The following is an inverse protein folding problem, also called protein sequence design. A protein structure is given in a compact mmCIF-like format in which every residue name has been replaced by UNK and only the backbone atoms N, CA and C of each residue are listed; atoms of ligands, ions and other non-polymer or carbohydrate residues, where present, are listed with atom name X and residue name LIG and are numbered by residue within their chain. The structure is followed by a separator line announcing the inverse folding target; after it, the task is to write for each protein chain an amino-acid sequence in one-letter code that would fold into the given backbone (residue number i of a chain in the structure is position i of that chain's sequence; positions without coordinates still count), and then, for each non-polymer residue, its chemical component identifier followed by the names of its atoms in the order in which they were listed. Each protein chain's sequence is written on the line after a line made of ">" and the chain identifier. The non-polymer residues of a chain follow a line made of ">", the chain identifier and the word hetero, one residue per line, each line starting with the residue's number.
data_IF_259308122231
#
_entry.id   IF_259308122231
#
_cell.length_a   1.000
_cell.length_b   1.000
_cell.length_c   1.000
_cell.angle_alpha   90.00
_cell.angle_beta   90.00
_cell.angle_gamma   90.00
#
_symmetry.space_group_name_H-M   'P 1'
#
loop_
_entity.id
_entity.type
_entity.pdbx_description
1 polymer ?
#
# COMPACT_ATOMS: atom_id res chain seq x y z
N UNK A 1 8.58 -22.83 -51.15
CA UNK A 1 8.30 -23.37 -50.39
C UNK A 1 9.21 -25.03 -51.23
N UNK A 2 9.77 -25.78 -50.88
CA UNK A 2 10.61 -27.14 -50.94
C UNK A 2 10.56 -28.05 -49.22
N UNK A 3 9.46 -28.35 -49.25
CA UNK A 3 9.35 -28.90 -47.58
C UNK A 3 10.37 -30.43 -47.87
N UNK A 4 11.37 -30.67 -47.28
CA UNK A 4 11.55 -32.15 -47.45
C UNK A 4 11.17 -32.37 -45.33
N UNK A 5 10.80 -33.44 -45.64
CA UNK A 5 10.23 -34.18 -44.38
C UNK A 5 11.19 -35.56 -44.49
N UNK A 6 12.29 -35.58 -43.56
CA UNK A 6 12.98 -36.90 -43.09
C UNK A 6 11.82 -37.51 -42.00
N UNK A 7 12.22 -39.31 -42.54
CA UNK A 7 11.59 -40.06 -41.20
C UNK A 7 12.36 -39.96 -40.26
N UNK A 8 11.85 -40.10 -39.44
CA UNK A 8 12.40 -40.11 -37.68
C UNK A 8 13.14 -41.95 -37.51
N UNK A 9 14.70 -41.94 -37.38
CA UNK A 9 14.88 -43.11 -36.29
C UNK A 9 15.12 -42.35 -34.87
N UNK A 10 14.67 -43.16 -34.03
CA UNK A 10 14.50 -43.33 -32.23
C UNK A 10 16.08 -43.36 -32.11
N UNK A 11 17.01 -42.05 -32.43
CA UNK A 11 18.52 -42.65 -31.25
C UNK A 11 18.31 -41.80 -30.07
N UNK A 12 18.00 -42.62 -28.94
CA UNK A 12 17.96 -42.01 -27.49
C UNK A 12 18.95 -40.92 -27.29
N UNK A 13 18.27 -39.39 -27.04
CA UNK A 13 19.12 -38.46 -27.29
C UNK A 13 20.09 -38.85 -24.98
N UNK A 14 20.97 -38.94 -25.21
CA UNK A 14 21.79 -38.91 -24.10
C UNK A 14 22.94 -37.54 -24.13
N UNK A 15 22.86 -36.42 -23.06
CA UNK A 15 23.90 -35.86 -23.37
C UNK A 15 25.11 -35.83 -24.26
N UNK A 16 25.63 -35.22 -25.16
CA UNK A 16 26.66 -35.01 -26.59
C UNK A 16 27.79 -35.27 -25.88
N UNK A 17 28.26 -35.72 -24.61
CA UNK A 17 29.63 -36.10 -23.75
C UNK A 17 29.77 -37.18 -23.67
N UNK A 18 28.93 -38.05 -23.92
CA UNK A 18 28.92 -39.93 -23.85
C UNK A 18 29.26 -40.55 -25.11
N UNK A 19 30.00 -41.13 -25.29
CA UNK A 19 30.01 -42.00 -27.03
C UNK A 19 29.30 -42.81 -27.11
N UNK A 20 28.31 -43.76 -25.81
CA UNK A 20 27.41 -44.09 -26.20
C UNK A 20 26.24 -44.36 -24.80
N UNK A 21 25.60 -44.93 -24.71
CA UNK A 21 24.55 -44.72 -23.87
C UNK A 21 24.82 -46.09 -22.84
N UNK A 22 25.45 -46.69 -22.61
CA UNK A 22 26.32 -47.92 -21.90
C UNK A 22 27.34 -47.04 -21.05
N UNK A 23 28.38 -46.19 -21.95
CA UNK A 23 29.01 -45.44 -21.22
C UNK A 23 28.34 -44.34 -20.05
N UNK A 24 27.27 -43.40 -20.65
CA UNK A 24 26.78 -43.02 -20.04
C UNK A 24 25.86 -43.45 -18.62
N UNK A 25 25.55 -44.81 -18.60
CA UNK A 25 25.31 -45.42 -17.15
C UNK A 25 26.42 -45.84 -16.89
N UNK A 26 27.12 -46.24 -17.26
CA UNK A 26 28.75 -46.62 -16.28
C UNK A 26 29.11 -45.40 -15.41
N UNK A 27 29.33 -44.50 -16.31
CA UNK A 27 29.93 -42.87 -15.63
C UNK A 27 28.40 -42.78 -14.43
N UNK A 28 27.21 -42.64 -14.75
CA UNK A 28 26.10 -42.08 -13.76
C UNK A 28 25.40 -43.00 -12.73
N UNK A 29 25.81 -44.44 -13.23
CA UNK A 29 25.30 -45.50 -12.64
C UNK A 29 26.45 -46.41 -12.09
N UNK A 30 27.12 -46.50 -12.68
CA UNK A 30 28.45 -47.99 -12.70
C UNK A 30 28.85 -48.18 -10.85
N UNK A 31 28.50 -47.35 -10.04
CA UNK A 31 29.03 -47.34 -9.00
C UNK A 31 27.93 -47.22 -8.04
N UNK A 32 27.61 -47.51 -6.45
CA UNK A 32 26.55 -47.67 -5.51
C UNK A 32 26.45 -45.97 -4.84
N UNK A 33 27.84 -45.33 -4.89
CA UNK A 33 27.59 -43.71 -4.46
C UNK A 33 27.15 -42.99 -5.52
N UNK A 34 27.14 -43.30 -6.94
CA UNK A 34 26.88 -42.98 -8.39
C UNK A 34 25.00 -42.75 -8.32
N UNK A 35 24.42 -44.34 -8.15
CA UNK A 35 23.43 -44.67 -7.72
C UNK A 35 22.58 -43.65 -6.81
N UNK A 36 23.11 -43.33 -5.70
CA UNK A 36 22.55 -43.31 -4.28
C UNK A 36 22.97 -41.44 -5.01
N UNK A 37 23.38 -41.05 -5.19
CA UNK A 37 23.67 -39.31 -5.31
C UNK A 37 23.03 -39.21 -6.46
N UNK A 38 22.51 -39.86 -7.47
CA UNK A 38 21.11 -39.87 -8.46
C UNK A 38 20.01 -40.27 -8.04
N UNK A 39 19.67 -40.93 -6.82
CA UNK A 39 18.59 -41.33 -6.31
C UNK A 39 18.31 -39.90 -5.36
N UNK A 40 18.88 -39.40 -4.41
CA UNK A 40 18.79 -38.05 -3.89
C UNK A 40 18.72 -37.08 -4.64
N UNK A 41 19.49 -36.87 -5.98
CA UNK A 41 18.59 -35.68 -6.40
C UNK A 41 17.31 -35.86 -7.19
N UNK A 42 16.98 -36.74 -7.64
CA UNK A 42 15.86 -37.20 -8.00
C UNK A 42 14.39 -37.29 -6.84
N UNK A 43 14.94 -37.99 -5.45
CA UNK A 43 13.82 -37.13 -4.31
C UNK A 43 14.01 -36.18 -4.42
N UNK A 44 14.83 -35.52 -4.12
CA UNK A 44 14.90 -33.73 -3.87
C UNK A 44 14.17 -33.12 -4.94
N UNK A 45 14.38 -33.57 -6.09
CA UNK A 45 13.57 -32.86 -7.59
C UNK A 45 12.23 -32.98 -6.97
N UNK A 46 11.36 -34.35 -6.57
CA UNK A 46 10.15 -34.63 -6.63
C UNK A 46 9.42 -33.96 -5.67
N UNK A 47 10.82 -33.62 -4.33
CA UNK A 47 9.91 -32.66 -2.96
C UNK A 47 9.74 -31.45 -3.74
N UNK A 48 10.63 -30.62 -4.65
CA UNK A 48 10.45 -29.72 -4.57
C UNK A 48 9.45 -29.31 -5.95
N UNK A 49 8.95 -30.07 -6.93
CA UNK A 49 7.94 -30.12 -8.03
C UNK A 49 7.13 -30.26 -6.67
N UNK A 50 6.78 -31.08 -5.78
CA UNK A 50 5.05 -31.43 -4.85
C UNK A 50 5.51 -30.25 -4.10
N UNK A 51 6.42 -29.33 -3.28
CA UNK A 51 6.30 -27.98 -2.83
C UNK A 51 5.72 -26.95 -3.93
N UNK A 52 6.62 -26.71 -4.73
CA UNK A 52 6.04 -25.88 -6.00
C UNK A 52 4.31 -25.53 -6.46
N UNK A 53 3.69 -27.50 -6.53
CA UNK A 53 2.43 -27.97 -7.05
C UNK A 53 1.47 -27.16 -5.67
N UNK A 54 1.89 -27.61 -4.67
CA UNK A 54 1.21 -26.62 -3.01
C UNK A 54 1.05 -25.12 -3.35
N UNK A 55 2.55 -24.79 -3.35
CA UNK A 55 2.19 -23.17 -3.39
C UNK A 55 1.11 -23.21 -4.81
N UNK A 56 1.16 -23.38 -5.73
CA UNK A 56 0.48 -23.32 -7.18
C UNK A 56 -0.86 -23.53 -7.13
N UNK A 57 -1.50 -24.78 -6.20
CA UNK A 57 -2.87 -24.36 -5.42
C UNK A 57 -3.46 -23.50 -4.53
N UNK A 58 -2.33 -23.29 -3.93
CA UNK A 58 -2.36 -22.08 -2.81
C UNK A 58 -2.74 -20.94 -3.63
N UNK A 59 -1.98 -20.26 -4.98
CA UNK A 59 -2.49 -19.33 -5.67
C UNK A 59 -3.21 -18.98 -6.59
N UNK A 60 -4.11 -20.31 -6.94
CA UNK A 60 -5.19 -20.49 -7.46
C UNK A 60 -6.27 -20.28 -6.96
N UNK A 61 -6.39 -21.15 -5.55
CA UNK A 61 -7.52 -20.84 -4.61
C UNK A 61 -6.92 -18.94 -3.99
N UNK A 62 -6.14 -18.66 -3.67
CA UNK A 62 -6.13 -17.20 -2.25
C UNK A 62 -5.55 -15.89 -3.18
N UNK A 63 -4.66 -16.32 -4.46
CA UNK A 63 -4.05 -15.66 -4.74
C UNK A 63 -4.70 -14.55 -6.47
N UNK A 64 -6.08 -15.38 -6.89
CA UNK A 64 -6.52 -14.94 -8.21
C UNK A 64 -6.97 -13.79 -8.00
N UNK A 65 -6.90 -12.89 -9.16
CA UNK A 65 -7.35 -11.66 -9.29
C UNK A 65 -8.98 -11.56 -8.81
N UNK A 66 -9.99 -11.36 -7.99
CA UNK A 66 -11.62 -11.78 -8.05
C UNK A 66 -11.75 -10.66 -7.01
N UNK A 67 -11.48 -10.41 -5.97
CA UNK A 67 -11.87 -9.58 -5.18
C UNK A 67 -11.22 -8.37 -5.32
N UNK A 68 -11.96 -7.28 -4.87
CA UNK A 68 -11.34 -5.95 -4.97
C UNK A 68 -10.96 -5.69 -3.53
N UNK A 69 -9.21 -4.76 -2.95
CA UNK A 69 -8.72 -4.72 -1.98
C UNK A 69 -9.27 -3.82 -1.16
N UNK A 70 -9.43 -3.50 -0.19
CA UNK A 70 -9.04 -2.28 0.67
C UNK A 70 -7.78 -1.31 0.38
N UNK A 71 -7.90 -0.49 -0.18
CA UNK A 71 -6.82 0.46 -0.12
C UNK A 71 -7.30 2.08 0.54
N UNK A 72 -6.03 2.46 1.14
CA UNK A 72 -6.20 4.23 1.48
C UNK A 72 -6.05 5.30 0.82
N UNK A 73 -7.30 5.64 0.50
CA UNK A 73 -6.80 6.97 -0.60
C UNK A 73 -6.68 8.25 0.02
N UNK A 74 -5.81 9.37 -0.37
CA UNK A 74 -6.38 10.73 -0.30
C UNK A 74 -7.96 11.36 -0.29
N UNK A 75 -8.90 11.94 0.44
CA UNK A 75 -10.20 12.05 0.07
C UNK A 75 -10.06 12.79 -0.78
N UNK A 76 -9.25 14.01 -1.23
CA UNK A 76 -9.14 14.72 -2.49
C UNK A 76 -7.54 15.06 -2.67
N UNK A 77 -7.26 15.62 -4.27
CA UNK A 77 -5.86 16.04 -4.50
C UNK A 77 -5.71 17.58 -4.34
N UNK A 78 -7.08 18.15 -3.91
CA UNK A 78 -6.58 19.75 -3.51
C UNK A 78 -6.23 20.24 -2.14
N UNK A 79 -5.22 20.96 -2.40
CA UNK A 79 -3.93 20.32 -1.13
C UNK A 79 -4.87 21.95 -0.56
N UNK A 80 -5.84 22.94 -0.82
CA UNK A 80 -6.53 24.32 -0.48
C UNK A 80 -7.40 23.83 0.76
N UNK A 81 -8.07 22.79 0.64
CA UNK A 81 -9.40 22.21 1.76
C UNK A 81 -8.43 21.29 2.14
N UNK A 82 -8.54 21.07 3.83
CA UNK A 82 -8.22 20.24 4.70
C UNK A 82 -9.71 19.06 5.23
N UNK A 83 -9.54 17.93 4.63
CA UNK A 83 -10.63 16.95 4.63
C UNK A 83 -10.10 15.83 5.87
N UNK A 84 -11.38 15.94 6.76
CA UNK A 84 -11.48 15.49 8.04
C UNK A 84 -12.56 14.11 7.64
N UNK A 85 -12.18 12.62 8.00
CA UNK A 85 -10.94 12.32 7.80
C UNK A 85 -10.24 12.64 6.35
N UNK A 86 -8.85 12.90 6.52
CA UNK A 86 -7.29 13.01 5.29
C UNK A 86 -7.88 12.08 3.85
N UNK A 87 -8.03 11.03 4.40
CA UNK A 87 -7.84 9.61 3.72
C UNK A 87 -8.95 8.95 4.07
N UNK A 88 -9.86 8.23 2.90
CA UNK A 88 -10.83 7.26 2.92
C UNK A 88 -10.03 5.67 2.26
N UNK A 89 -11.10 4.80 2.53
CA UNK A 89 -10.84 3.52 2.19
C UNK A 89 -11.57 3.29 1.12
N UNK A 90 -10.91 2.57 0.02
CA UNK A 90 -12.14 2.52 -1.30
C UNK A 90 -11.28 1.02 -1.71
N UNK A 91 -12.34 0.18 -2.49
CA UNK A 91 -11.90 -1.04 -2.21
C UNK A 91 -11.55 -1.10 -4.24
N UNK A 92 -10.65 -1.58 -4.45
CA UNK A 92 -9.58 -1.07 -5.55
C UNK A 92 -9.51 -2.57 -6.40
N UNK A 93 -8.94 -2.95 -7.52
CA UNK A 93 -8.42 -3.64 -8.02
C UNK A 93 -7.19 -2.94 -8.61
N UNK A 94 -5.96 -3.44 -8.46
CA UNK A 94 -4.47 -2.95 -8.56
C UNK A 94 -3.74 -4.36 -8.87
N UNK A 95 -2.77 -4.18 -9.43
CA UNK A 95 -1.41 -5.37 -9.33
C UNK A 95 -1.27 -6.13 -8.03
N UNK A 96 -1.55 -5.74 -6.79
CA UNK A 96 -1.02 -6.23 -5.43
C UNK A 96 -2.91 -7.02 -5.16
N UNK A 97 -3.65 -6.66 -5.95
CA UNK A 97 -5.04 -7.53 -5.74
C UNK A 97 -5.30 -8.87 -5.91
N UNK A 98 -4.59 -9.52 -7.16
CA UNK A 98 -4.18 -10.74 -7.30
C UNK A 98 -3.16 -10.52 -8.16
N UNK A 99 -2.43 -12.17 -8.48
CA UNK A 99 -1.97 -12.39 -9.45
C UNK A 99 -2.26 -13.09 -10.58
N UNK A 100 -1.77 -12.58 -12.30
CA UNK A 100 -2.28 -12.80 -12.98
C UNK A 100 -1.13 -13.67 -14.19
N UNK A 101 -1.23 -13.88 -15.41
CA UNK A 101 -0.59 -14.43 -16.12
C UNK A 101 0.48 -13.41 -16.97
N UNK A 102 1.68 -13.65 -17.48
CA UNK A 102 2.31 -13.03 -18.44
C UNK A 102 1.97 -12.07 -18.98
N UNK A 103 0.75 -11.45 -19.47
CA UNK A 103 0.30 -10.72 -20.04
C UNK A 103 -0.79 -10.40 -20.03
N UNK A 104 -1.55 -10.54 -18.65
CA UNK A 104 -2.26 -9.60 -17.97
C UNK A 104 -2.17 -9.22 -16.94
N UNK A 105 -2.96 -7.98 -16.51
CA UNK A 105 -2.76 -7.12 -15.37
C UNK A 105 -4.51 -7.02 -14.59
N UNK A 106 -4.30 -6.90 -13.16
CA UNK A 106 -5.32 -7.09 -12.58
C UNK A 106 -5.91 -5.45 -12.56
N UNK A 107 -6.89 -5.01 -12.89
CA UNK A 107 -7.51 -4.33 -13.19
C UNK A 107 -9.33 -4.28 -12.96
N UNK A 108 -10.21 -3.39 -12.19
CA UNK A 108 -11.64 -3.22 -12.32
C UNK A 108 -12.54 -3.67 -13.73
N UNK A 109 -12.88 -4.30 -13.40
CA UNK A 109 -13.90 -5.16 -14.85
C UNK A 109 -15.28 -3.94 -15.12
N UNK A 110 -15.39 -3.61 -13.67
CA UNK A 110 -16.41 -2.66 -13.47
C UNK A 110 -16.70 -1.52 -12.07
N UNK A 111 -16.78 -0.37 -12.53
CA UNK A 111 -16.67 0.30 -11.00
C UNK A 111 -18.54 0.78 -10.51
N UNK A 112 -18.52 1.46 -9.32
CA UNK A 112 -18.96 1.35 -8.62
C UNK A 112 -18.82 3.07 -8.18
N UNK A 113 -19.83 4.05 -7.99
CA UNK A 113 -19.65 5.14 -7.42
C UNK A 113 -19.61 5.26 -5.79
N UNK A 114 -19.21 5.63 -4.81
CA UNK A 114 -19.38 5.34 -3.83
C UNK A 114 -19.63 6.73 -3.18
N UNK A 115 -20.88 7.56 -2.24
CA UNK A 115 -20.55 8.77 -2.30
C UNK A 115 -20.15 8.40 0.10
N UNK A 116 -19.24 9.37 0.25
CA UNK A 116 -18.45 9.63 1.68
C UNK A 116 -18.72 11.36 1.63
N UNK A 117 -19.13 11.10 3.08
CA UNK A 117 -18.49 12.38 3.88
C UNK A 117 -17.56 12.95 4.53
N UNK A 118 -17.21 14.21 4.65
CA UNK A 118 -15.89 14.67 4.94
C UNK A 118 -16.44 15.80 5.50
N UNK A 119 -15.66 16.13 6.67
CA UNK A 119 -15.84 17.71 7.25
C UNK A 119 -14.29 18.53 6.41
N UNK A 120 -14.91 19.43 6.13
CA UNK A 120 -14.29 20.46 4.77
C UNK A 120 -13.31 21.57 5.84
N UNK A 121 -12.84 21.95 5.75
CA UNK A 121 -11.49 23.41 6.28
C UNK A 121 -10.97 23.58 5.44
N UNK A 122 -10.56 25.16 5.41
CA UNK A 122 -9.72 25.76 4.66
C UNK A 122 -8.31 26.05 5.67
N UNK A 123 -8.63 25.69 6.86
CA UNK A 123 -7.48 26.18 8.13
C UNK A 123 -6.99 24.93 8.30
N UNK A 124 -5.93 24.80 8.71
CA UNK A 124 -5.10 23.33 9.54
C UNK A 124 -6.26 22.83 10.73
N UNK A 125 -5.81 22.05 10.83
CA UNK A 125 -6.56 21.19 12.53
C UNK A 125 -5.75 22.07 13.45
N UNK A 126 -4.41 22.57 13.60
CA UNK A 126 -3.49 23.12 14.22
C UNK A 126 -4.05 24.67 14.20
N UNK A 127 -4.30 25.37 13.33
CA UNK A 127 -4.91 26.75 13.32
C UNK A 127 -5.81 26.80 13.51
N UNK A 128 -6.79 25.85 13.77
CA UNK A 128 -8.34 26.07 14.18
C UNK A 128 -8.28 26.09 15.71
N UNK A 129 -7.01 25.09 16.48
CA UNK A 129 -6.65 25.19 17.60
C UNK A 129 -6.50 26.27 18.27
N UNK A 130 -5.34 27.33 17.84
CA UNK A 130 -5.46 28.72 17.57
C UNK A 130 -6.39 29.57 17.76
N UNK A 131 -7.22 29.54 16.73
CA UNK A 131 -8.12 30.30 16.56
C UNK A 131 -9.32 30.28 17.57
N UNK A 132 -9.62 28.65 18.20
CA UNK A 132 -10.57 28.89 19.23
C UNK A 132 -9.80 28.96 20.54
N UNK A 133 -8.90 28.59 20.79
CA UNK A 133 -8.09 29.39 22.19
C UNK A 133 -7.74 27.70 22.72
N UNK A 134 -7.94 26.85 22.30
CA UNK A 134 -7.09 25.95 22.84
C UNK A 134 -6.16 25.78 22.79
N UNK A 135 -5.04 26.95 22.16
CA UNK A 135 -3.51 27.01 21.87
C UNK A 135 -3.09 27.89 22.15
N UNK A 136 -2.02 28.85 22.68
CA UNK A 136 -1.74 29.76 22.71
C UNK A 136 -0.47 30.00 21.71
N UNK A 137 -0.40 31.06 21.40
CA UNK A 137 0.70 31.60 20.24
C UNK A 137 2.36 31.61 21.03
N UNK A 138 2.91 31.16 20.16
CA UNK A 138 4.64 31.50 20.61
C UNK A 138 4.79 32.86 20.90
N UNK A 139 5.93 32.45 22.27
CA UNK A 139 6.51 34.33 22.24
C UNK A 139 6.93 35.09 21.10
N UNK A 140 7.25 34.31 20.07
CA UNK A 140 7.71 35.59 19.13
C UNK A 140 6.49 36.02 18.21
N UNK A 141 5.80 35.29 17.95
CA UNK A 141 4.48 35.86 17.79
C UNK A 141 4.02 36.92 18.21
N UNK A 142 4.02 36.70 19.40
CA UNK A 142 3.09 37.77 20.38
C UNK A 142 4.33 38.66 20.77
N UNK A 143 5.67 38.98 20.83
CA UNK A 143 6.90 39.86 20.58
C UNK A 143 6.01 40.67 19.53
N UNK A 144 6.07 40.14 17.79
CA UNK A 144 5.60 40.55 17.07
C UNK A 144 3.87 41.34 16.92
N UNK A 145 3.04 40.67 17.82
CA UNK A 145 1.85 41.44 17.63
C UNK A 145 1.59 42.42 18.33
N UNK A 146 2.57 42.16 19.53
CA UNK A 146 2.61 43.56 20.81
C UNK A 146 2.95 44.63 20.26
N UNK A 147 4.11 44.65 19.16
CA UNK A 147 5.02 45.49 18.56
C UNK A 147 4.28 46.15 17.54
N UNK A 148 3.35 45.45 17.20
CA UNK A 148 2.52 45.43 16.17
C UNK A 148 2.64 45.72 14.74
N UNK A 149 3.99 44.61 14.49
CA UNK A 149 4.74 44.31 13.46
C UNK A 149 3.96 43.36 12.76
N UNK A 150 3.16 42.23 13.76
CA UNK A 150 2.25 41.49 13.04
C UNK A 150 0.89 41.94 13.18
N UNK A 151 -0.36 41.72 12.86
CA UNK A 151 -1.93 41.58 13.05
C UNK A 151 -2.25 40.59 13.59
N UNK A 152 -3.22 40.98 14.40
CA UNK A 152 -3.72 40.02 15.24
C UNK A 152 -4.89 38.81 14.81
N UNK A 153 -4.42 38.16 15.28
CA UNK A 153 -5.33 36.94 14.56
C UNK A 153 -6.52 36.93 14.73
N UNK A 154 -7.51 36.34 13.53
CA UNK A 154 -8.95 36.26 13.71
C UNK A 154 -9.25 34.89 14.34
N UNK A 155 -9.93 35.73 15.64
CA UNK A 155 -10.43 34.40 16.72
C UNK A 155 -11.83 33.94 16.39
N UNK A 156 -11.99 32.97 16.81
CA UNK A 156 -13.23 32.02 16.77
C UNK A 156 -14.59 32.72 17.59
N UNK A 157 -13.83 32.76 19.14
CA UNK A 157 -14.86 33.28 19.72
C UNK A 157 -14.41 35.36 20.55
N UNK A 158 -14.24 35.84 19.66
CA UNK A 158 -13.64 37.20 20.04
C UNK A 158 -12.77 37.71 19.64
N UNK A 159 -12.20 38.65 20.59
CA UNK A 159 -10.67 39.10 20.39
C UNK A 159 -9.59 38.51 20.70
N UNK A 160 -8.77 38.40 20.41
CA UNK A 160 -7.14 38.20 20.92
C UNK A 160 -7.01 38.70 21.91
N UNK A 161 -6.31 37.53 23.00
CA UNK A 161 -6.30 38.34 24.31
C UNK A 161 -4.58 38.76 24.37
N UNK A 162 -4.19 39.91 24.50
CA UNK A 162 -2.43 39.86 24.33
C UNK A 162 -1.75 39.10 25.61
N UNK A 163 -2.56 39.53 26.67
CA UNK A 163 -2.33 38.83 28.26
C UNK A 163 -1.94 37.77 28.50
N UNK A 164 -2.97 36.66 27.85
CA UNK A 164 -3.19 35.33 28.00
C UNK A 164 -2.31 34.85 26.31
N UNK A 165 -2.23 35.81 25.25
CA UNK A 165 -1.50 35.44 24.17
C UNK A 165 -2.10 34.37 23.25
N UNK A 166 -3.25 33.81 23.86
CA UNK A 166 -4.62 33.39 22.58
C UNK A 166 -5.70 34.24 22.18
N UNK A 167 -6.94 33.29 21.72
CA UNK A 167 -8.16 33.71 21.20
C UNK A 167 -8.53 33.15 22.68
N UNK A 168 -9.83 33.41 22.67
CA UNK A 168 -10.60 33.29 24.14
C UNK A 168 -11.25 31.86 23.09
N UNK A 169 -11.73 31.11 24.34
CA UNK A 169 -12.46 29.54 23.85
C UNK A 169 -14.03 30.09 24.15
N UNK A 170 -15.01 29.44 23.56
CA UNK A 170 -16.24 29.35 23.65
C UNK A 170 -16.87 29.46 25.00
N UNK A 171 -16.43 28.75 26.10
CA UNK A 171 -16.63 28.52 27.35
C UNK A 171 -16.24 30.18 28.33
N UNK A 172 -15.14 30.58 27.56
CA UNK A 172 -15.09 32.18 28.56
C UNK A 172 -15.78 33.05 28.41
N UNK A 173 -16.85 33.32 27.21
CA UNK A 173 -17.98 33.96 26.97
C UNK A 173 -18.82 33.69 27.67
N UNK A 174 -19.49 32.21 28.03
CA UNK A 174 -20.28 31.80 28.52
C UNK A 174 -19.97 32.10 29.83
N UNK A 175 -18.71 32.16 30.70
CA UNK A 175 -18.61 32.56 31.90
C UNK A 175 -18.92 34.20 31.90
N UNK A 176 -18.46 34.73 31.33
CA UNK A 176 -18.50 36.65 31.28
C UNK A 176 -19.92 36.70 30.99
N UNK A 177 -20.79 35.71 30.55
CA UNK A 177 -22.32 36.18 30.83
C UNK A 177 -22.59 35.84 31.71
N UNK A 178 -22.66 34.68 32.44
CA UNK A 178 -23.02 34.59 33.58
C UNK A 178 -22.50 35.51 34.59
N UNK A 179 -21.08 36.18 34.38
CA UNK A 179 -20.78 37.01 35.33
C UNK A 179 -21.32 38.31 35.33
N UNK A 180 -22.12 38.58 34.75
CA UNK A 180 -23.03 40.08 34.29
C UNK A 180 -24.36 40.26 34.79
N UNK A 181 -24.70 38.93 35.35
CA UNK A 181 -26.09 38.61 36.13
C UNK A 181 -25.75 38.08 37.68
N UNK A 182 -24.67 38.51 38.42
CA UNK A 182 -24.13 38.65 39.64
C UNK A 182 -24.09 40.21 40.10
#
# INVERSE_FOLDING_TARGET
>A
MLINVTHQQSTRAYPGRYQSFTDYKQANFGTKDAVERSYSAYSNSQHERHQAKQHMERMIREGMCKVPKPRIVPASNDRTKLFTPQCTILHRCEDDTGCCGPTQTCAPKTTSEVQLYFYVSSDSYVCIRFKEGFESFSMETRKCIRSKRCTVPQCEYGMYNPHEGRCPKKSDRINEQFSLYR
#
